data_IF_743900097924
#
_entry.id   IF_743900097924
#
_cell.length_a   1.000
_cell.length_b   1.000
_cell.length_c   1.000
_cell.angle_alpha   90.00
_cell.angle_beta   90.00
_cell.angle_gamma   90.00
#
_symmetry.space_group_name_H-M   'P 1'
#
loop_
_entity.id
_entity.type
_entity.pdbx_description
1 polymer ?
#
# COMPACT_ATOMS: atom_id res chain seq x y z
N UNK A 1 62.09 -3.54 -31.80
CA UNK A 1 61.05 -4.32 -31.05
C UNK A 1 60.49 -4.09 -29.72
N UNK A 2 59.00 -3.56 -29.76
CA UNK A 2 58.34 -2.93 -28.93
C UNK A 2 57.43 -3.15 -27.79
N UNK A 3 58.12 -3.51 -26.59
CA UNK A 3 57.38 -4.37 -25.52
C UNK A 3 55.73 -3.19 -25.75
N UNK A 4 54.97 -3.77 -25.58
CA UNK A 4 53.33 -3.34 -25.04
C UNK A 4 53.34 -4.01 -23.70
N UNK A 5 53.13 -3.37 -22.49
CA UNK A 5 52.58 -3.64 -20.99
C UNK A 5 51.18 -3.40 -21.33
N UNK A 6 50.37 -4.54 -21.33
CA UNK A 6 49.03 -4.64 -20.82
C UNK A 6 48.77 -5.01 -19.83
N UNK A 7 48.19 -3.40 -18.96
CA UNK A 7 47.57 -3.46 -17.39
C UNK A 7 46.52 -4.10 -17.68
N UNK A 8 45.83 -5.59 -17.15
CA UNK A 8 44.93 -6.20 -16.36
C UNK A 8 44.19 -5.55 -15.44
N UNK A 9 43.12 -4.69 -15.55
CA UNK A 9 42.39 -4.52 -14.28
C UNK A 9 41.84 -5.59 -13.99
N UNK A 10 42.14 -6.46 -12.68
CA UNK A 10 41.14 -7.57 -12.31
C UNK A 10 40.26 -6.20 -11.16
N UNK A 11 39.14 -6.47 -11.89
CA UNK A 11 37.98 -6.56 -10.64
C UNK A 11 37.23 -7.71 -10.16
N UNK A 12 37.82 -7.84 -9.05
CA UNK A 12 36.98 -9.10 -8.05
C UNK A 12 36.19 -8.64 -7.71
N UNK A 13 34.99 -8.19 -7.81
CA UNK A 13 33.57 -8.25 -7.43
C UNK A 13 33.71 -9.39 -6.27
N UNK A 14 33.89 -9.47 -5.42
CA UNK A 14 33.21 -10.92 -4.41
C UNK A 14 31.80 -9.95 -3.97
N UNK A 15 30.94 -10.69 -4.85
CA UNK A 15 29.40 -10.53 -4.52
C UNK A 15 28.86 -11.92 -3.02
N UNK A 16 29.12 -11.30 -2.02
CA UNK A 16 28.54 -11.91 -1.09
C UNK A 16 27.47 -10.95 -0.17
N UNK A 17 26.72 -10.62 -1.26
CA UNK A 17 24.98 -10.30 -0.53
C UNK A 17 24.56 -11.55 -0.56
N UNK A 18 24.90 -12.10 0.53
CA UNK A 18 23.88 -11.58 1.90
C UNK A 18 22.73 -12.35 1.80
N UNK A 19 21.70 -12.83 2.02
CA UNK A 19 20.30 -13.12 2.16
C UNK A 19 19.54 -12.36 2.68
N UNK A 20 20.11 -11.58 3.76
CA UNK A 20 19.29 -10.14 4.67
C UNK A 20 18.76 -9.46 3.64
N UNK A 21 19.74 -9.10 1.93
CA UNK A 21 19.26 -7.86 1.80
C UNK A 21 18.42 -8.37 0.82
N UNK A 22 18.10 -9.11 0.03
CA UNK A 22 16.61 -9.76 -0.92
C UNK A 22 16.16 -10.23 0.38
N UNK A 23 15.84 -10.54 1.73
CA UNK A 23 14.66 -10.77 2.43
C UNK A 23 14.18 -9.10 2.99
N UNK A 24 14.97 -8.48 3.28
CA UNK A 24 14.26 -6.74 3.52
C UNK A 24 13.75 -6.33 2.57
N UNK A 25 14.52 -6.36 0.90
CA UNK A 25 14.09 -5.72 -0.24
C UNK A 25 12.59 -6.30 -0.73
N UNK A 26 12.49 -7.98 -0.45
CA UNK A 26 11.26 -8.41 -0.61
C UNK A 26 10.44 -8.32 1.02
N UNK A 27 10.92 -7.70 1.84
CA UNK A 27 9.43 -7.89 2.99
C UNK A 27 9.41 -5.81 2.66
N UNK A 28 10.15 -4.97 1.94
CA UNK A 28 9.73 -3.28 1.75
C UNK A 28 8.68 -3.49 0.17
N UNK A 29 8.74 -4.66 -0.64
CA UNK A 29 8.01 -4.96 -2.14
C UNK A 29 6.38 -5.17 -1.44
N UNK A 30 6.61 -6.29 -0.36
CA UNK A 30 5.11 -6.48 0.55
C UNK A 30 4.29 -5.94 1.25
N UNK A 31 5.18 -4.07 1.77
CA UNK A 31 4.34 -3.47 2.30
C UNK A 31 3.73 -2.65 2.01
N UNK A 32 2.38 -2.05 2.30
CA UNK A 32 0.99 -1.11 1.94
C UNK A 32 1.71 0.34 2.15
N UNK A 33 2.53 1.31 1.36
CA UNK A 33 3.06 2.33 1.40
C UNK A 33 2.13 3.01 0.60
N UNK A 34 0.97 3.91 1.04
CA UNK A 34 0.47 5.10 1.02
C UNK A 34 1.40 6.66 0.84
N UNK A 35 1.22 6.85 -0.42
CA UNK A 35 2.63 8.44 0.52
C UNK A 35 1.47 9.86 0.43
N UNK A 36 1.65 10.23 1.62
CA UNK A 36 0.96 11.34 2.21
C UNK A 36 1.23 12.68 1.22
N UNK A 37 2.17 12.50 1.33
CA UNK A 37 2.69 14.04 -0.08
C UNK A 37 1.51 14.16 -1.18
N UNK A 38 1.52 15.52 -1.54
CA UNK A 38 0.57 15.76 -2.78
C UNK A 38 -0.67 15.29 -2.68
N UNK A 39 -1.82 14.72 -1.16
CA UNK A 39 -2.77 14.30 -1.29
C UNK A 39 -3.48 15.78 -1.21
N UNK A 40 -4.70 16.25 -2.50
CA UNK A 40 -5.66 17.19 -2.21
C UNK A 40 -6.71 16.91 -2.24
N UNK A 41 -7.11 15.47 -2.40
CA UNK A 41 -8.41 15.43 -1.44
C UNK A 41 -8.75 13.91 -1.36
N UNK A 42 -9.12 13.42 -0.07
CA UNK A 42 -9.82 12.02 0.02
C UNK A 42 -10.67 12.08 0.08
N UNK A 43 -12.04 11.09 -0.70
CA UNK A 43 -13.25 11.09 -0.40
C UNK A 43 -13.39 9.65 0.19
N UNK A 44 -14.28 8.93 0.58
CA UNK A 44 -15.28 7.82 0.95
C UNK A 44 -17.07 7.18 0.19
N UNK A 45 -16.94 6.10 -0.16
CA UNK A 45 -18.45 5.83 -0.40
C UNK A 45 -18.45 4.14 0.77
N UNK A 46 -19.64 3.89 1.38
CA UNK A 46 -20.41 3.30 1.64
C UNK A 46 -20.75 2.25 0.51
N UNK A 47 -21.10 0.80 1.45
CA UNK A 47 -21.55 -0.34 0.72
C UNK A 47 -22.99 -0.10 -0.05
N UNK A 48 -23.55 0.79 0.59
CA UNK A 48 -25.25 0.95 0.31
C UNK A 48 -25.38 2.73 -0.62
N UNK A 49 -24.58 3.32 -0.65
CA UNK A 49 -24.34 4.65 -1.26
C UNK A 49 -23.37 4.44 -1.68
N UNK A 50 -23.42 5.43 -3.20
CA UNK A 50 -22.63 5.52 -4.42
C UNK A 50 -21.96 6.92 -4.11
N UNK A 51 -22.87 7.49 -3.18
CA UNK A 51 -22.05 8.61 -3.09
C UNK A 51 -20.60 8.76 -2.77
N UNK A 52 -19.77 9.97 -2.76
CA UNK A 52 -18.60 9.94 -2.12
C UNK A 52 -18.73 11.23 -1.75
N UNK A 53 -18.34 11.33 -0.21
CA UNK A 53 -18.52 12.09 0.67
C UNK A 53 -17.10 12.44 1.26
N UNK A 54 -16.52 13.69 0.79
CA UNK A 54 -15.42 14.41 1.12
C UNK A 54 -14.56 14.18 2.62
N UNK A 55 -13.69 13.12 3.13
CA UNK A 55 -12.87 13.14 4.66
C UNK A 55 -12.66 14.50 4.75
N UNK A 56 -12.64 14.99 6.05
CA UNK A 56 -12.06 16.14 6.41
C UNK A 56 -10.71 16.35 6.66
N UNK A 57 -10.24 17.49 6.58
CA UNK A 57 -8.60 17.68 6.35
C UNK A 57 -8.14 17.11 7.80
N UNK A 58 -8.02 17.38 9.07
CA UNK A 58 -7.81 16.69 9.77
C UNK A 58 -7.98 15.69 10.35
N UNK A 59 -8.66 14.79 9.75
CA UNK A 59 -8.58 13.13 10.00
C UNK A 59 -7.74 12.37 8.38
N UNK A 60 -7.65 13.54 7.65
CA UNK A 60 -7.11 12.27 6.48
C UNK A 60 -5.45 11.74 7.02
N UNK A 61 -4.98 12.34 7.61
CA UNK A 61 -3.87 11.76 8.49
C UNK A 61 -3.50 10.88 9.63
N UNK A 62 -4.88 10.50 10.15
CA UNK A 62 -5.03 9.35 10.73
C UNK A 62 -5.82 8.04 10.05
N UNK A 63 -6.37 8.44 9.34
CA UNK A 63 -6.91 7.19 8.00
C UNK A 63 -5.37 7.05 7.61
N UNK A 64 -4.69 7.27 6.67
CA UNK A 64 -3.35 7.37 5.86
C UNK A 64 -2.52 6.03 7.33
N UNK A 65 -2.35 6.99 8.67
CA UNK A 65 -1.67 6.43 9.43
C UNK A 65 -2.04 4.35 9.70
N UNK A 66 -3.27 4.95 9.55
CA UNK A 66 -3.91 2.88 9.74
C UNK A 66 -3.69 2.12 8.98
N UNK A 67 -4.14 3.43 7.38
CA UNK A 67 -3.99 2.22 6.16
C UNK A 67 -2.55 1.57 5.77
N UNK A 68 -1.32 2.17 6.26
CA UNK A 68 -0.09 2.45 6.04
C UNK A 68 0.72 1.06 7.32
N UNK A 69 -0.72 0.99 8.22
CA UNK A 69 -0.81 -0.57 9.34
C UNK A 69 -0.61 -1.55 8.54
N UNK A 70 -1.41 -1.97 7.03
CA UNK A 70 -1.99 -3.02 7.24
C UNK A 70 -0.78 -3.61 6.22
N UNK A 71 -0.97 -4.63 6.76
CA UNK A 71 -0.11 -6.55 6.47
C UNK A 71 -0.23 -7.13 5.47
N UNK A 72 1.12 -7.87 4.34
CA UNK A 72 0.78 -8.04 3.07
C UNK A 72 -0.24 -9.50 3.36
N UNK A 73 -0.57 -9.92 2.94
CA UNK A 73 -1.66 -10.77 2.92
C UNK A 73 -0.87 -12.17 1.77
N UNK A 74 -0.26 -12.99 2.20
CA UNK A 74 0.10 -14.21 1.31
C UNK A 74 -0.85 -15.10 0.82
N UNK A 75 -1.86 -15.37 1.72
CA UNK A 75 -3.09 -16.34 0.88
C UNK A 75 -3.75 -15.69 0.35
N UNK A 76 -4.11 -14.37 0.03
CA UNK A 76 -4.80 -13.91 -0.77
C UNK A 76 -4.65 -13.37 -1.75
N UNK A 77 -3.26 -13.34 -1.64
CA UNK A 77 -2.57 -13.37 -3.37
C UNK A 77 -1.59 -14.10 -3.83
N UNK A 78 -1.87 -15.55 -3.31
CA UNK A 78 -1.29 -17.10 -4.17
C UNK A 78 -1.72 -17.16 -4.94
N UNK A 79 -2.61 -16.33 -5.42
CA UNK A 79 -3.80 -16.39 -7.38
C UNK A 79 -4.75 -17.52 -6.92
N UNK A 80 -5.19 -17.88 -5.52
CA UNK A 80 -6.35 -18.66 -5.72
C UNK A 80 -7.65 -17.51 -5.38
N UNK A 81 -8.30 -17.72 -6.75
CA UNK A 81 -9.82 -16.83 -6.54
C UNK A 81 -10.58 -17.39 -5.00
N UNK A 82 -10.91 -16.30 -4.29
CA UNK A 82 -12.09 -16.51 -3.53
C UNK A 82 -13.34 -15.42 -3.83
N UNK A 83 -14.44 -16.12 -3.88
CA UNK A 83 -15.38 -15.08 -4.10
C UNK A 83 -15.43 -14.40 -3.07
N UNK A 84 -15.57 -12.54 -3.07
CA UNK A 84 -15.61 -11.82 -1.89
C UNK A 84 -16.97 -11.08 -2.23
N UNK A 85 -17.81 -10.75 -1.04
CA UNK A 85 -18.85 -9.92 -1.44
C UNK A 85 -18.54 -8.49 -1.69
N UNK A 86 -19.42 -7.54 -2.07
CA UNK A 86 -18.63 -6.21 -1.95
C UNK A 86 -18.47 -5.74 -0.84
N UNK A 87 -16.83 -4.82 -1.16
CA UNK A 87 -16.15 -4.16 -0.15
C UNK A 87 -17.59 -3.60 0.39
N UNK A 88 -16.82 -3.00 2.27
CA UNK A 88 -17.91 -2.43 3.18
C UNK A 88 -17.90 -0.70 2.53
N UNK A 89 -16.72 -0.47 1.96
CA UNK A 89 -16.07 1.03 2.26
C UNK A 89 -14.98 1.13 1.13
N UNK A 90 -15.03 1.78 0.11
CA UNK A 90 -14.24 2.49 -1.04
C UNK A 90 -13.71 3.52 -0.49
N UNK A 91 -12.44 4.16 -0.60
CA UNK A 91 -11.64 5.57 -0.37
C UNK A 91 -10.92 5.52 -1.70
N UNK A 92 -11.57 6.99 -2.09
CA UNK A 92 -10.44 7.38 -2.86
C UNK A 92 -9.43 8.63 -2.76
N UNK A 93 -8.06 8.43 -2.87
CA UNK A 93 -7.34 9.26 -2.83
C UNK A 93 -6.89 9.85 -4.01
N UNK A 94 -6.75 11.19 -4.26
CA UNK A 94 -6.46 12.26 -5.44
C UNK A 94 -5.14 13.03 -5.24
N UNK A 95 -3.89 12.90 -5.77
CA UNK A 95 -2.91 14.17 -5.54
C UNK A 95 -3.17 14.78 -6.46
N UNK A 96 -2.03 15.91 -6.09
CA UNK A 96 -1.87 17.22 -7.07
C UNK A 96 -1.70 16.69 -8.81
N UNK A 97 -0.35 15.75 -8.67
CA UNK A 97 -0.26 14.77 -10.20
C UNK A 97 -1.78 14.54 -10.73
N UNK A 98 -2.50 14.42 -10.45
CA UNK A 98 -3.81 13.98 -10.94
C UNK A 98 -4.04 12.89 -10.64
N UNK A 99 -3.11 11.65 -9.91
CA UNK A 99 -3.31 10.46 -10.00
C UNK A 99 -3.91 10.22 -8.93
N UNK A 100 -4.61 9.37 -8.83
CA UNK A 100 -5.49 8.42 -7.90
C UNK A 100 -5.23 6.99 -7.22
N UNK A 101 -5.21 6.93 -5.85
CA UNK A 101 -5.09 5.74 -5.61
C UNK A 101 -6.76 5.35 -4.80
N UNK A 102 -7.06 4.27 -5.38
CA UNK A 102 -8.85 3.46 -5.28
C UNK A 102 -8.23 1.81 -4.25
N UNK A 103 -9.07 1.97 -2.98
CA UNK A 103 -8.92 1.62 -1.95
C UNK A 103 -10.19 0.98 -1.76
N UNK A 104 -10.21 -0.47 -1.83
CA UNK A 104 -11.46 -1.41 -1.62
C UNK A 104 -11.57 -2.04 0.23
N UNK A 105 -12.25 -2.07 0.76
CA UNK A 105 -12.06 -2.64 2.06
C UNK A 105 -13.32 -2.99 2.59
N UNK A 106 -12.66 -4.38 3.60
CA UNK A 106 -13.83 -5.24 4.55
C UNK A 106 -13.70 -5.53 5.81
N UNK A 107 -13.92 -5.76 6.37
CA UNK A 107 -14.17 -6.08 7.88
C UNK A 107 -12.36 -6.15 7.99
N UNK A 108 -11.79 -7.07 7.92
CA UNK A 108 -10.63 -7.52 8.23
C UNK A 108 -9.06 -7.55 6.93
N UNK A 109 -9.81 -7.06 5.73
CA UNK A 109 -9.05 -6.99 4.14
C UNK A 109 -9.12 -5.49 3.62
N UNK A 110 -8.16 -5.11 3.28
CA UNK A 110 -7.70 -4.43 2.48
C UNK A 110 -7.25 -4.24 0.76
N UNK A 111 -7.74 -3.90 0.17
CA UNK A 111 -7.31 -4.29 -1.18
C UNK A 111 -6.87 -3.01 -2.02
N UNK A 112 -5.78 -2.49 -2.23
CA UNK A 112 -5.13 -1.59 -3.12
C UNK A 112 -3.76 -2.18 -4.20
N UNK A 113 -4.35 -1.05 -5.43
CA UNK A 113 -3.52 -1.85 -6.72
C UNK A 113 -2.41 -2.89 -6.74
N UNK A 114 -3.84 -3.78 -7.14
CA UNK A 114 -4.11 -5.39 -7.24
C UNK A 114 -3.51 -5.98 -6.10
N UNK A 115 -3.37 -5.81 -4.79
CA UNK A 115 -2.40 -6.45 -3.73
C UNK A 115 -3.41 -6.21 -2.69
N UNK A 116 -3.55 -7.56 -2.00
CA UNK A 116 -4.29 -7.83 -0.41
C UNK A 116 -3.58 -7.45 0.57
N UNK A 117 -3.97 -6.96 1.59
CA UNK A 117 -3.37 -6.87 3.20
C UNK A 117 -4.34 -7.09 4.11
N UNK A 118 -3.97 -7.24 5.04
CA UNK A 118 -4.61 -7.12 6.33
C UNK A 118 -4.86 -6.52 6.77
N UNK A 119 -6.36 -5.76 6.92
CA UNK A 119 -6.19 -4.64 7.97
C UNK A 119 -7.63 -4.66 8.67
N UNK A 120 -7.80 -4.30 9.87
CA UNK A 120 -8.62 -4.34 10.94
C UNK A 120 -9.40 -2.21 10.63
N UNK A 121 -10.56 -2.66 10.07
CA UNK A 121 -11.21 -1.18 9.19
C UNK A 121 -12.31 -0.53 10.64
N UNK A 122 -12.02 -1.59 12.09
CA UNK A 122 -12.85 -0.83 12.55
C UNK A 122 -12.73 0.93 13.10
N UNK A 123 -11.01 1.01 13.30
CA UNK A 123 -10.43 2.25 13.58
C UNK A 123 -11.17 3.22 12.43
N UNK A 124 -11.13 3.20 11.00
CA UNK A 124 -11.22 3.93 9.85
C UNK A 124 -12.95 4.22 10.24
N UNK A 125 -14.03 3.24 10.16
CA UNK A 125 -15.17 3.72 10.50
C UNK A 125 -15.10 4.57 11.41
N UNK A 126 -14.93 4.24 13.00
CA UNK A 126 -14.44 4.94 13.73
C UNK A 126 -14.27 6.72 13.64
N UNK A 127 -13.36 6.68 13.23
CA UNK A 127 -12.99 8.39 12.58
C UNK A 127 -14.40 8.78 11.34
N UNK A 128 -14.78 8.21 10.64
CA UNK A 128 -15.42 8.56 9.10
C UNK A 128 -17.06 8.65 9.86
N UNK A 129 -17.57 7.48 10.56
CA UNK A 129 -18.95 8.18 10.86
C UNK A 129 -19.33 8.32 12.70
N UNK A 130 -18.03 8.69 13.43
CA UNK A 130 -18.35 8.65 14.74
C UNK A 130 -18.16 7.43 15.67
N UNK A 131 -17.81 7.20 17.04
CA UNK A 131 -18.27 6.08 17.40
C UNK A 131 -19.59 6.30 17.63
N UNK A 132 -20.22 5.23 17.16
CA UNK A 132 -21.63 4.34 17.49
C UNK A 132 -21.51 4.16 19.23
N UNK A 133 -22.26 4.85 19.64
CA UNK A 133 -22.76 4.83 21.22
C UNK A 133 -23.45 3.68 21.12
#
# INVERSE_FOLDING_TARGET
>A
MKQVIAFCIFILTTFTLSADEEDRVMTISKQCIINPDGIVSMQFSDNKDTVLRTIKHDDIKAIMDILNTAKYDDESNDGKRFKMTAPQLRIVIRYSDDSEVKIQLWDALMYVNKTWYKLDIRAIKEILYGKEI
#
